data_IF_182443507979
#
_entry.id   IF_182443507979
#
_cell.length_a   1.000
_cell.length_b   1.000
_cell.length_c   1.000
_cell.angle_alpha   90.00
_cell.angle_beta   90.00
_cell.angle_gamma   90.00
#
_symmetry.space_group_name_H-M   'P 1'
#
loop_
_entity.id
_entity.type
_entity.pdbx_description
1 polymer ?
#
# COMPACT_ATOMS: atom_id res chain seq x y z
N UNK A 1 -22.25 14.27 10.69
CA UNK A 1 -20.71 14.58 10.00
C UNK A 1 -20.54 13.49 9.39
N UNK A 2 -21.63 11.87 9.43
CA UNK A 2 -21.00 10.97 8.72
C UNK A 2 -21.92 10.39 7.37
N UNK A 3 -22.31 11.49 6.98
CA UNK A 3 -22.80 11.03 4.97
C UNK A 3 -21.35 11.01 4.02
N UNK A 4 -20.19 11.87 4.82
CA UNK A 4 -19.18 11.89 3.61
C UNK A 4 -18.36 10.72 3.55
N UNK A 5 -18.37 9.90 4.94
CA UNK A 5 -17.45 9.05 5.21
C UNK A 5 -18.27 7.80 4.51
N UNK A 6 -19.71 7.30 4.77
CA UNK A 6 -20.06 6.64 3.87
C UNK A 6 -20.16 6.64 2.25
N UNK A 7 -20.39 7.93 1.67
CA UNK A 7 -19.95 7.84 0.57
C UNK A 7 -19.27 7.99 -0.01
N UNK A 8 -17.80 7.95 0.82
CA UNK A 8 -16.45 7.66 0.18
C UNK A 8 -15.99 6.20 0.37
N UNK A 9 -16.91 5.23 1.46
CA UNK A 9 -16.40 3.99 1.39
C UNK A 9 -17.60 3.05 -0.11
N UNK A 10 -18.79 3.67 -0.36
CA UNK A 10 -19.42 3.29 -1.43
C UNK A 10 -18.49 3.74 -3.22
N UNK A 11 -17.67 4.91 -2.59
CA UNK A 11 -16.94 4.98 -4.53
C UNK A 11 -15.75 3.97 -4.32
N UNK A 12 -15.64 3.43 -3.21
CA UNK A 12 -14.54 2.57 -3.39
C UNK A 12 -15.08 0.74 -3.63
N UNK A 13 -16.55 0.79 -3.97
CA UNK A 13 -17.36 -0.24 -3.90
C UNK A 13 -17.48 -1.51 -2.62
N UNK A 14 -17.41 -0.72 -1.41
CA UNK A 14 -17.04 -1.00 -0.32
C UNK A 14 -18.88 -1.18 0.13
N UNK A 15 -19.51 -2.05 0.84
CA UNK A 15 -20.87 -2.25 1.37
C UNK A 15 -20.35 -2.56 2.78
N UNK A 16 -20.48 -1.41 3.83
CA UNK A 16 -20.33 -1.32 5.09
C UNK A 16 -21.96 -1.34 5.92
N UNK A 17 -22.28 -2.69 6.74
CA UNK A 17 -23.53 -2.07 7.35
C UNK A 17 -23.33 -1.11 8.17
N UNK A 18 -24.47 0.12 8.23
CA UNK A 18 -24.70 1.30 9.00
C UNK A 18 -24.02 1.53 10.40
N UNK A 19 -24.36 -0.11 11.28
CA UNK A 19 -23.70 0.14 12.40
C UNK A 19 -22.33 0.43 12.74
N UNK A 20 -20.97 -0.39 11.40
CA UNK A 20 -19.94 -0.43 11.29
C UNK A 20 -19.54 1.03 11.22
N UNK A 21 -19.81 1.35 10.42
CA UNK A 21 -19.57 3.16 9.59
C UNK A 21 -18.69 3.80 10.98
N UNK A 22 -19.19 4.37 11.94
CA UNK A 22 -18.87 5.09 12.95
C UNK A 22 -17.45 4.32 13.49
N UNK A 23 -17.83 3.12 13.64
CA UNK A 23 -16.18 2.24 14.21
C UNK A 23 -15.17 2.32 13.44
N UNK A 24 -15.69 2.42 12.15
CA UNK A 24 -14.35 1.92 10.99
C UNK A 24 -13.95 3.64 10.89
N UNK A 25 -15.27 4.51 11.21
CA UNK A 25 -14.23 5.93 10.62
C UNK A 25 -13.42 6.60 11.61
N UNK A 26 -13.78 5.87 12.94
CA UNK A 26 -12.93 5.99 14.23
C UNK A 26 -11.37 5.41 13.63
N UNK A 27 -11.61 4.31 13.47
CA UNK A 27 -10.23 4.02 13.37
C UNK A 27 -9.37 4.08 12.13
N UNK A 28 -10.33 4.69 11.27
CA UNK A 28 -9.26 4.94 10.43
C UNK A 28 -8.80 6.44 10.53
N UNK A 29 -8.88 7.75 11.46
CA UNK A 29 -8.27 8.66 11.89
C UNK A 29 -7.74 8.16 12.70
N UNK A 30 -7.97 7.20 13.80
CA UNK A 30 -6.70 6.80 14.71
C UNK A 30 -5.61 6.64 13.99
N UNK A 31 -5.78 6.01 12.65
CA UNK A 31 -4.73 5.49 11.52
C UNK A 31 -3.96 6.42 10.91
N UNK A 32 -4.67 7.62 10.43
CA UNK A 32 -4.16 8.80 10.48
C UNK A 32 -3.38 9.38 11.15
N UNK A 33 -4.09 9.71 12.30
CA UNK A 33 -2.63 10.27 13.47
C UNK A 33 -1.89 9.48 13.52
N UNK A 34 -2.05 8.03 13.82
CA UNK A 34 -0.68 7.16 13.50
C UNK A 34 0.07 7.55 12.30
N UNK A 35 -0.20 7.52 11.35
CA UNK A 35 0.95 7.85 9.91
C UNK A 35 1.59 9.21 10.24
N UNK A 36 0.76 9.96 10.39
CA UNK A 36 1.21 11.30 10.52
C UNK A 36 2.74 11.99 11.59
N UNK A 37 2.92 10.86 12.72
CA UNK A 37 3.79 10.20 13.51
C UNK A 37 5.07 10.06 12.69
N UNK A 38 4.53 8.62 11.47
CA UNK A 38 5.69 8.19 10.92
C UNK A 38 6.34 8.95 9.86
N UNK A 39 5.44 9.89 9.47
CA UNK A 39 6.04 10.49 8.02
C UNK A 39 6.86 11.99 8.69
N UNK A 40 7.82 11.61 9.17
CA UNK A 40 9.02 12.35 9.56
C UNK A 40 9.94 12.27 8.43
N UNK A 41 10.79 13.90 7.52
CA UNK A 41 11.06 13.89 6.90
C UNK A 41 12.49 12.35 7.29
N UNK A 42 12.66 11.77 5.87
CA UNK A 42 13.56 10.49 5.99
C UNK A 42 15.10 11.07 4.95
N UNK A 43 16.01 11.38 6.09
CA UNK A 43 17.17 12.54 5.30
C UNK A 43 17.75 11.34 4.21
N UNK A 44 17.40 10.40 3.97
CA UNK A 44 17.79 9.32 2.43
C UNK A 44 16.83 8.67 2.31
N UNK A 45 16.26 8.53 1.00
CA UNK A 45 15.09 7.70 0.11
C UNK A 45 16.45 6.38 1.02
N UNK A 46 15.17 5.90 2.31
CA UNK A 46 15.82 4.31 2.51
C UNK A 46 14.91 3.13 1.48
N UNK A 47 15.35 2.27 1.10
CA UNK A 47 15.25 1.56 -0.04
C UNK A 47 14.14 0.38 1.31
N UNK A 48 12.89 0.18 0.30
CA UNK A 48 11.68 -0.59 1.31
C UNK A 48 12.42 -1.99 1.85
N UNK A 49 12.00 -2.41 3.46
CA UNK A 49 12.23 -3.35 3.73
C UNK A 49 12.17 -4.78 3.06
N UNK A 50 11.23 -4.66 2.57
CA UNK A 50 10.95 -5.84 1.18
C UNK A 50 11.20 -5.17 -0.26
N UNK A 51 11.90 -5.56 -1.21
CA UNK A 51 11.99 -5.16 -2.54
C UNK A 51 12.12 -6.64 -3.45
N UNK A 52 11.32 -6.12 -4.29
CA UNK A 52 11.41 -7.79 -5.45
C UNK A 52 12.09 -6.86 -6.60
N UNK A 53 13.14 -8.18 -6.41
CA UNK A 53 14.62 -8.33 -7.28
C UNK A 53 13.93 -9.28 -8.02
N UNK A 54 13.92 -8.68 -9.73
CA UNK A 54 14.24 -9.38 -10.84
C UNK A 54 15.77 -9.80 -10.76
N UNK A 55 15.40 -11.40 -11.30
CA UNK A 55 16.15 -12.19 -11.35
C UNK A 55 17.40 -11.90 -12.38
N UNK A 56 18.52 -11.33 -12.03
CA UNK A 56 19.62 -11.67 -13.33
C UNK A 56 19.14 -12.24 -14.42
N UNK A 57 19.27 -11.62 -15.77
CA UNK A 57 19.18 -12.97 -16.75
C UNK A 57 20.05 -13.72 -17.13
N UNK A 58 20.01 -15.00 -16.65
CA UNK A 58 21.01 -16.05 -16.86
C UNK A 58 21.76 -15.98 -18.45
N UNK A 59 22.72 -15.39 -18.83
CA UNK A 59 23.56 -15.22 -20.15
C UNK A 59 23.28 -16.57 -20.73
N UNK A 60 22.46 -16.43 -21.92
CA UNK A 60 21.97 -17.53 -22.59
C UNK A 60 23.06 -18.43 -22.82
N UNK A 61 23.33 -19.86 -22.76
CA UNK A 61 24.24 -20.50 -23.21
C UNK A 61 24.57 -19.98 -24.95
N UNK A 62 26.25 -20.06 -24.37
CA UNK A 62 26.62 -19.71 -26.13
C UNK A 62 26.45 -20.89 -26.97
N UNK A 63 25.28 -21.14 -28.05
CA UNK A 63 25.48 -22.35 -29.00
C UNK A 63 26.80 -21.97 -30.05
N UNK A 64 28.18 -21.99 -29.12
CA UNK A 64 29.05 -21.71 -30.03
C UNK A 64 29.90 -23.39 -30.68
N UNK A 65 29.81 -23.47 -32.16
CA UNK A 65 30.18 -24.39 -32.97
C UNK A 65 29.56 -25.75 -32.78
N UNK A 66 28.82 -25.95 -33.41
CA UNK A 66 28.82 -27.12 -34.53
C UNK A 66 29.53 -26.67 -35.61
N UNK A 67 30.98 -27.37 -35.91
CA UNK A 67 31.40 -27.00 -36.73
C UNK A 67 32.83 -28.34 -36.74
#
# INVERSE_FOLDING_TARGET
MSDGFAQRLRALGLSVPESEIAPLERMVMDLEAAAKLLRVPRPVAQEPVTVFRLEHPVPAPDHAGRG
#
